data_IF_002972610297
#
_entry.id   IF_002972610297
#
_cell.length_a   1.000
_cell.length_b   1.000
_cell.length_c   1.000
_cell.angle_alpha   90.00
_cell.angle_beta   90.00
_cell.angle_gamma   90.00
#
_symmetry.space_group_name_H-M   'P 1'
#
loop_
_entity.id
_entity.type
_entity.pdbx_description
1 polymer ?
#
# COMPACT_ATOMS: atom_id res chain seq x y z
N UNK A 1 73.57 -40.35 -37.11
CA UNK A 1 71.89 -40.51 -37.57
C UNK A 1 71.35 -40.73 -36.39
N UNK A 2 71.11 -39.81 -35.26
CA UNK A 2 70.47 -39.82 -34.28
C UNK A 2 68.91 -39.43 -34.67
N UNK A 3 68.06 -40.44 -34.92
CA UNK A 3 66.88 -40.43 -35.41
C UNK A 3 65.45 -39.81 -34.22
N UNK A 4 65.02 -38.76 -33.43
CA UNK A 4 64.27 -38.65 -32.45
C UNK A 4 62.79 -39.18 -32.94
N UNK A 5 62.22 -39.80 -32.26
CA UNK A 5 61.27 -40.79 -32.51
C UNK A 5 60.15 -39.98 -32.78
N UNK A 6 59.55 -39.63 -34.02
CA UNK A 6 57.99 -39.30 -34.19
C UNK A 6 57.00 -39.31 -32.68
N UNK A 7 57.53 -40.95 -31.99
CA UNK A 7 56.53 -40.70 -30.65
C UNK A 7 56.78 -39.52 -29.67
N UNK A 8 57.33 -38.80 -29.46
CA UNK A 8 57.60 -37.81 -28.45
C UNK A 8 56.63 -36.22 -29.89
N UNK A 9 56.58 -36.70 -31.27
CA UNK A 9 55.88 -35.59 -31.65
C UNK A 9 54.59 -35.45 -31.83
N UNK A 10 54.15 -36.80 -31.99
CA UNK A 10 52.71 -37.40 -31.44
C UNK A 10 52.21 -36.96 -30.33
N UNK A 11 52.84 -37.42 -28.95
CA UNK A 11 52.50 -37.02 -28.05
C UNK A 11 51.83 -35.98 -27.62
N UNK A 12 53.10 -34.81 -28.13
CA UNK A 12 53.00 -33.75 -27.71
C UNK A 12 51.59 -32.53 -28.57
N UNK A 13 51.24 -32.83 -29.84
CA UNK A 13 50.59 -32.82 -30.01
C UNK A 13 49.46 -32.76 -29.94
N UNK A 14 48.69 -34.39 -29.39
CA UNK A 14 47.74 -34.84 -29.25
C UNK A 14 47.66 -34.17 -27.68
N UNK A 15 48.53 -34.13 -26.67
CA UNK A 15 48.53 -33.17 -25.65
C UNK A 15 48.15 -31.45 -25.60
N UNK A 16 48.12 -30.78 -26.60
CA UNK A 16 47.61 -29.68 -26.91
C UNK A 16 46.59 -29.28 -28.03
N UNK A 17 46.18 -30.42 -28.81
CA UNK A 17 44.86 -30.35 -28.89
C UNK A 17 43.65 -30.55 -27.42
N UNK A 18 44.20 -31.67 -26.97
CA UNK A 18 43.05 -31.95 -25.52
C UNK A 18 43.37 -30.80 -24.76
N UNK A 19 44.13 -30.12 -24.47
CA UNK A 19 44.09 -28.75 -23.95
C UNK A 19 43.69 -27.53 -24.26
N UNK A 20 43.48 -27.66 -25.28
CA UNK A 20 42.21 -26.60 -25.95
C UNK A 20 41.07 -26.86 -26.32
N UNK A 21 40.86 -28.32 -26.42
CA UNK A 21 39.48 -28.70 -26.35
C UNK A 21 38.71 -28.61 -25.13
N UNK A 22 39.51 -29.01 -23.75
CA UNK A 22 39.22 -28.71 -22.53
C UNK A 22 39.43 -27.64 -22.16
N UNK A 23 39.88 -26.09 -22.57
CA UNK A 23 40.24 -25.02 -22.45
C UNK A 23 38.36 -24.20 -22.81
N UNK A 24 38.13 -24.71 -23.91
CA UNK A 24 37.26 -23.93 -24.95
C UNK A 24 35.72 -24.89 -24.51
N UNK A 25 35.61 -26.12 -24.00
CA UNK A 25 34.90 -26.55 -23.10
C UNK A 25 34.47 -26.28 -21.80
N UNK A 26 35.24 -25.72 -21.26
CA UNK A 26 35.42 -25.36 -19.97
C UNK A 26 34.63 -23.56 -19.67
N UNK A 27 35.26 -22.86 -20.99
CA UNK A 27 34.76 -21.98 -21.55
C UNK A 27 33.73 -21.69 -21.71
N UNK A 28 33.35 -22.47 -22.85
CA UNK A 28 31.79 -22.74 -22.66
C UNK A 28 30.48 -23.18 -21.69
N UNK A 29 31.12 -23.92 -20.58
CA UNK A 29 30.66 -24.12 -19.81
C UNK A 29 30.10 -23.34 -18.43
N UNK A 30 31.32 -22.39 -18.39
CA UNK A 30 31.39 -21.15 -17.90
C UNK A 30 30.24 -20.28 -17.86
N UNK A 31 30.37 -19.90 -20.27
CA UNK A 31 29.45 -18.80 -20.10
C UNK A 31 27.56 -19.47 -20.02
N UNK A 32 27.58 -20.62 -20.19
CA UNK A 32 25.91 -21.23 -20.08
C UNK A 32 25.99 -20.64 -18.62
N UNK A 33 26.87 -21.19 -17.35
CA UNK A 33 26.35 -21.46 -15.96
C UNK A 33 26.04 -19.59 -15.43
N UNK A 34 27.02 -18.81 -16.24
CA UNK A 34 26.73 -17.34 -16.46
C UNK A 34 25.35 -16.60 -16.57
N UNK A 35 25.07 -17.33 -17.95
CA UNK A 35 23.64 -16.99 -18.55
C UNK A 35 22.39 -17.54 -16.91
N UNK A 36 22.72 -18.65 -16.45
CA UNK A 36 21.35 -19.14 -15.64
C UNK A 36 21.49 -18.88 -14.58
N UNK A 37 22.65 -18.30 -14.39
CA UNK A 37 22.62 -17.19 -13.13
C UNK A 37 21.45 -16.45 -13.25
N UNK A 38 21.84 -15.89 -14.08
CA UNK A 38 20.86 -14.28 -14.11
C UNK A 38 19.79 -14.38 -14.57
N UNK A 39 19.04 -15.33 -14.79
CA UNK A 39 17.46 -15.97 -15.04
C UNK A 39 17.02 -16.70 -13.54
N UNK A 40 17.75 -17.13 -12.80
CA UNK A 40 17.64 -17.10 -11.26
C UNK A 40 16.89 -16.10 -10.84
N UNK A 41 17.31 -15.08 -10.86
CA UNK A 41 17.22 -14.02 -9.88
C UNK A 41 15.62 -13.65 -9.97
N UNK A 42 14.54 -13.70 -8.64
CA UNK A 42 13.15 -13.32 -9.00
C UNK A 42 13.35 -12.06 -8.79
N UNK A 43 12.87 -11.70 -10.37
CA UNK A 43 12.69 -10.29 -10.30
C UNK A 43 11.65 -9.75 -9.75
N UNK A 44 11.95 -9.32 -8.17
CA UNK A 44 11.04 -8.19 -7.58
C UNK A 44 11.16 -7.43 -7.92
N UNK A 45 9.91 -7.56 -8.92
CA UNK A 45 9.27 -6.28 -9.47
C UNK A 45 8.82 -5.78 -8.23
N UNK A 46 9.15 -4.94 -7.34
CA UNK A 46 8.61 -3.73 -6.35
C UNK A 46 7.98 -3.06 -7.52
N UNK A 47 7.00 -3.48 -7.94
CA UNK A 47 6.03 -2.12 -8.65
C UNK A 47 6.49 -0.83 -7.15
N UNK A 48 7.39 -0.10 -7.11
CA UNK A 48 7.81 0.76 -6.53
C UNK A 48 7.13 1.81 -7.59
N UNK A 49 6.09 1.44 -8.09
CA UNK A 49 5.11 2.96 -8.47
C UNK A 49 5.03 3.33 -7.26
N UNK A 50 5.37 4.96 -7.70
CA UNK A 50 5.06 6.18 -6.35
C UNK A 50 4.12 5.69 -5.30
N UNK A 51 4.20 5.14 -4.22
CA UNK A 51 2.58 5.15 -3.66
C UNK A 51 1.75 6.28 -4.35
N UNK A 52 0.13 5.87 -4.01
CA UNK A 52 -0.47 6.56 -4.40
C UNK A 52 -0.79 8.22 -3.57
N UNK A 53 -0.58 8.98 -4.19
CA UNK A 53 -1.13 10.12 -3.41
C UNK A 53 -2.41 10.62 -3.27
N UNK A 54 -2.79 10.84 -2.42
CA UNK A 54 -3.98 11.50 -1.70
C UNK A 54 -3.91 12.88 -1.86
N UNK A 55 -2.92 13.79 -1.73
CA UNK A 55 -3.39 15.07 -1.46
C UNK A 55 -4.36 15.63 -2.72
N UNK A 56 -4.78 16.57 -2.00
CA UNK A 56 -5.89 17.37 -2.88
C UNK A 56 -6.83 17.90 -1.62
N UNK A 57 -8.30 18.64 -2.49
CA UNK A 57 -9.01 19.34 -2.00
C UNK A 57 -10.41 18.05 -2.75
N UNK A 58 -11.03 17.51 -1.76
CA UNK A 58 -11.94 16.21 -2.38
C UNK A 58 -13.31 16.94 -1.91
N UNK A 59 -13.69 16.83 -3.01
CA UNK A 59 -15.53 17.00 -3.22
C UNK A 59 -16.35 16.09 -2.41
N UNK A 60 -17.48 15.80 -1.86
CA UNK A 60 -17.83 14.26 -1.47
C UNK A 60 -19.10 14.35 -2.49
N UNK A 61 -18.93 13.00 -3.12
CA UNK A 61 -20.08 12.70 -4.23
C UNK A 61 -20.81 12.10 -3.77
N UNK A 62 -22.03 12.61 -3.82
CA UNK A 62 -23.41 11.90 -2.99
C UNK A 62 -24.03 10.05 -4.62
N UNK A 63 -23.91 11.18 -5.55
CA UNK A 63 -24.54 10.40 -6.68
C UNK A 63 -23.62 9.15 -7.12
N UNK A 64 -22.40 9.13 -6.61
CA UNK A 64 -20.83 7.75 -6.48
C UNK A 64 -21.10 7.10 -5.59
N UNK A 65 -21.54 7.94 -4.16
CA UNK A 65 -21.39 7.05 -3.01
C UNK A 65 -22.47 5.82 -2.79
N UNK A 66 -22.35 4.98 -2.29
CA UNK A 66 -23.00 3.95 -0.98
C UNK A 66 -22.63 4.10 0.29
N UNK A 67 -23.45 4.58 1.08
CA UNK A 67 -23.69 4.67 2.29
C UNK A 67 -24.44 3.32 3.13
N UNK A 68 -24.66 2.68 2.56
CA UNK A 68 -25.81 1.64 3.25
C UNK A 68 -26.90 1.79 3.37
N UNK A 69 -27.89 1.23 4.15
CA UNK A 69 -29.08 1.52 4.99
C UNK A 69 -28.60 2.17 6.19
N UNK A 70 -29.08 3.50 6.36
CA UNK A 70 -28.54 4.35 7.76
C UNK A 70 -30.06 3.67 8.83
N UNK A 71 -29.69 3.58 9.56
CA UNK A 71 -30.66 3.67 10.76
C UNK A 71 -31.58 4.28 10.95
N UNK A 72 -32.84 3.97 10.96
CA UNK A 72 -33.97 4.70 11.16
C UNK A 72 -33.58 5.53 12.40
N UNK A 73 -32.97 6.65 11.97
CA UNK A 73 -32.76 7.72 13.90
C UNK A 73 -31.36 8.78 13.29
N UNK A 74 -31.54 8.99 12.34
CA UNK A 74 -30.56 10.15 12.24
C UNK A 74 -28.81 9.56 11.76
N UNK A 75 -28.63 10.11 10.50
CA UNK A 75 -27.07 10.60 10.25
C UNK A 75 -26.41 9.55 9.28
N UNK A 76 -26.86 9.18 7.84
CA UNK A 76 -26.13 8.82 7.11
C UNK A 76 -25.20 9.68 6.79
N UNK A 77 -25.42 10.87 6.87
CA UNK A 77 -24.24 11.87 6.73
C UNK A 77 -23.26 12.50 8.13
N UNK A 78 -23.73 11.77 9.35
CA UNK A 78 -23.13 12.10 10.33
C UNK A 78 -21.64 11.17 10.14
N UNK A 79 -21.75 9.92 9.94
CA UNK A 79 -20.51 8.68 9.68
C UNK A 79 -19.71 8.80 8.95
N UNK A 80 -19.85 10.01 7.60
CA UNK A 80 -18.91 10.02 6.68
C UNK A 80 -19.41 11.14 5.51
N UNK A 81 -18.61 11.67 4.54
CA UNK A 81 -19.31 12.04 3.59
C UNK A 81 -19.46 13.77 3.05
N UNK A 82 -18.25 14.42 4.42
CA UNK A 82 -17.98 15.67 3.72
C UNK A 82 -17.29 16.14 3.13
N UNK A 83 -16.96 17.09 2.69
CA UNK A 83 -15.63 17.41 2.12
C UNK A 83 -14.35 17.83 2.72
N UNK A 84 -13.06 17.16 2.41
CA UNK A 84 -12.21 17.58 3.09
C UNK A 84 -10.47 17.66 2.38
N UNK A 85 -9.86 18.35 2.96
CA UNK A 85 -8.48 18.71 2.45
C UNK A 85 -7.31 17.45 2.94
N UNK A 86 -6.88 16.95 1.97
CA UNK A 86 -5.37 15.96 2.25
C UNK A 86 -4.10 16.81 2.30
N UNK A 87 -3.06 16.44 2.88
CA UNK A 87 -1.99 16.60 2.92
C UNK A 87 -1.63 15.58 2.98
N UNK A 88 -0.12 15.88 2.27
CA UNK A 88 0.95 13.84 1.86
C UNK A 88 2.28 14.69 2.38
N UNK A 89 2.78 14.47 3.07
CA UNK A 89 4.40 15.27 3.12
C UNK A 89 5.07 13.84 3.78
N UNK A 90 5.59 12.84 2.96
CA UNK A 90 6.89 12.25 3.46
C UNK A 90 6.38 11.19 3.93
N UNK A 91 6.25 10.97 4.92
CA UNK A 91 5.66 9.45 6.09
C UNK A 91 4.40 10.26 6.84
N UNK A 92 3.89 11.60 6.19
CA UNK A 92 2.42 11.74 6.89
C UNK A 92 1.20 12.61 6.30
N UNK A 93 0.35 11.71 6.46
CA UNK A 93 -1.48 12.31 5.86
C UNK A 93 -1.85 12.72 6.76
N UNK A 94 -2.18 14.18 6.62
CA UNK A 94 -2.75 15.12 7.53
C UNK A 94 -4.02 15.22 6.59
N UNK A 95 -5.03 14.77 7.18
CA UNK A 95 -6.77 15.06 6.80
C UNK A 95 -7.38 15.80 7.74
N UNK A 96 -8.10 16.99 6.91
CA UNK A 96 -8.52 18.09 7.54
C UNK A 96 -10.02 18.08 6.70
N UNK A 97 -10.81 17.03 7.68
CA UNK A 97 -12.87 16.91 7.01
C UNK A 97 -13.56 17.96 7.62
N UNK A 98 -14.42 18.64 6.96
CA UNK A 98 -15.16 19.70 7.10
C UNK A 98 -16.61 19.30 7.39
N UNK A 99 -17.49 19.45 8.31
CA UNK A 99 -19.10 18.93 8.54
C UNK A 99 -19.80 19.97 9.11
N UNK A 100 -20.96 20.30 8.47
CA UNK A 100 -22.29 20.91 8.78
C UNK A 100 -22.52 20.67 10.13
N UNK A 101 -22.64 20.76 11.21
CA UNK A 101 -23.18 21.05 12.58
C UNK A 101 -24.67 20.93 12.53
N UNK A 102 -25.50 20.42 13.27
CA UNK A 102 -27.22 20.43 13.65
C UNK A 102 -27.30 21.81 13.46
N UNK A 103 -26.79 23.26 14.39
CA UNK A 103 -26.95 24.02 14.30
C UNK A 103 -25.95 25.63 13.13
N UNK A 104 -25.91 24.52 12.25
CA UNK A 104 -25.06 25.09 10.66
C UNK A 104 -23.70 25.72 11.17
N UNK A 105 -23.44 25.28 12.07
CA UNK A 105 -21.95 25.47 12.26
C UNK A 105 -20.75 24.77 11.78
N UNK A 106 -19.73 25.14 11.16
CA UNK A 106 -19.03 24.42 10.35
C UNK A 106 -17.62 24.05 11.28
N UNK A 107 -18.42 22.71 11.25
CA UNK A 107 -16.87 22.05 12.10
C UNK A 107 -15.78 20.99 11.30
N UNK A 108 -14.50 21.52 12.20
CA UNK A 108 -13.27 21.20 11.30
C UNK A 108 -12.87 20.00 11.93
N UNK A 109 -12.61 18.90 11.74
CA UNK A 109 -11.81 17.81 12.23
C UNK A 109 -10.33 17.58 11.47
N UNK A 110 -9.44 17.75 12.02
CA UNK A 110 -7.90 16.99 11.39
C UNK A 110 -7.66 15.45 12.14
N UNK A 111 -7.22 14.48 11.26
CA UNK A 111 -6.13 13.33 11.75
C UNK A 111 -5.17 13.17 10.79
N UNK A 112 -4.42 12.54 11.70
CA UNK A 112 -3.06 12.49 10.98
C UNK A 112 -2.89 11.12 11.25
N UNK A 113 -2.16 10.79 10.08
CA UNK A 113 -2.19 9.03 9.96
C UNK A 113 -0.13 9.12 9.36
N UNK A 114 0.73 8.23 10.46
CA UNK A 114 1.99 7.78 9.71
C UNK A 114 1.67 6.35 8.86
N UNK A 115 2.53 6.68 7.70
CA UNK A 115 2.32 5.87 6.40
C UNK A 115 3.31 5.07 6.40
N UNK A 116 4.21 4.44 7.36
CA UNK A 116 5.14 3.52 7.83
C UNK A 116 4.59 2.62 8.70
N UNK A 117 3.53 2.39 8.97
CA UNK A 117 2.83 1.46 9.55
C UNK A 117 2.71 1.48 10.85
N UNK A 118 3.23 2.61 11.52
CA UNK A 118 3.30 2.69 12.48
C UNK A 118 1.74 3.10 13.57
N UNK A 119 1.70 3.15 14.61
CA UNK A 119 0.49 3.50 15.02
C UNK A 119 0.35 4.95 14.89
N UNK A 120 -0.67 5.86 14.48
CA UNK A 120 -0.70 7.53 15.18
C UNK A 120 -1.87 7.70 15.79
N UNK A 121 -1.62 8.57 16.85
CA UNK A 121 -2.58 9.02 18.01
C UNK A 121 -3.30 10.55 17.83
N UNK A 122 -4.49 10.38 17.45
CA UNK A 122 -5.43 11.50 17.86
C UNK A 122 -6.56 11.60 18.62
N UNK A 123 -6.20 12.91 19.34
CA UNK A 123 -6.81 13.12 20.24
C UNK A 123 -7.58 14.14 20.06
N UNK A 124 -9.07 14.04 20.21
CA UNK A 124 -10.22 15.19 20.44
C UNK A 124 -11.13 15.22 21.67
N UNK A 125 -11.81 16.04 21.61
CA UNK A 125 -12.68 16.40 22.71
C UNK A 125 -13.92 15.01 22.96
N UNK A 126 -13.88 14.15 22.23
CA UNK A 126 -14.47 12.82 21.99
C UNK A 126 -13.84 11.55 22.58
N UNK A 127 -12.25 12.41 22.72
CA UNK A 127 -11.32 11.37 23.14
C UNK A 127 -10.32 10.72 22.84
N UNK A 128 -9.66 9.77 22.67
CA UNK A 128 -8.24 9.24 21.69
C UNK A 128 -8.35 8.17 20.65
N UNK A 129 -8.37 8.08 19.77
CA UNK A 129 -8.18 7.02 18.67
C UNK A 129 -7.00 6.83 18.35
N UNK A 130 -6.67 5.46 18.06
CA UNK A 130 -5.51 4.93 17.30
C UNK A 130 -5.26 4.21 16.22
N UNK A 131 -4.25 4.61 15.10
CA UNK A 131 -4.70 4.49 13.68
C UNK A 131 -3.48 3.61 13.23
N UNK A 132 -3.56 2.47 12.46
CA UNK A 132 -2.32 1.94 11.92
C UNK A 132 -2.75 2.20 9.89
N UNK A 133 -1.92 2.64 9.42
CA UNK A 133 -1.90 3.21 7.72
C UNK A 133 -0.91 1.80 7.21
N UNK A 134 -1.75 0.72 6.15
CA UNK A 134 -0.65 0.00 5.84
C UNK A 134 -0.94 0.26 3.82
N UNK A 135 0.27 -0.09 3.53
CA UNK A 135 0.25 0.22 1.92
C UNK A 135 0.09 -1.01 1.47
N UNK A 136 -0.56 -1.27 0.01
CA UNK A 136 -0.66 -2.80 -0.51
C UNK A 136 0.40 -2.81 -1.38
N UNK A 137 0.37 -3.61 -1.48
CA UNK A 137 1.54 -4.14 -2.01
C UNK A 137 2.28 -3.47 -3.05
N UNK A 138 1.75 -2.98 -4.28
CA UNK A 138 1.73 -2.50 -5.71
C UNK A 138 1.68 -1.14 -4.96
N UNK A 139 1.20 -0.38 -3.94
CA UNK A 139 1.48 1.25 -3.48
C UNK A 139 0.33 1.80 -3.59
N UNK A 140 -0.92 1.22 -4.65
CA UNK A 140 -2.02 1.98 -4.62
C UNK A 140 -2.92 2.11 -3.84
N UNK A 141 -3.23 1.17 -2.90
CA UNK A 141 -4.09 1.68 -1.82
C UNK A 141 -3.53 1.48 -0.49
N UNK A 142 -3.87 2.45 0.00
CA UNK A 142 -3.92 2.60 1.99
C UNK A 142 -5.06 1.70 2.28
N UNK A 143 -4.70 0.59 3.58
CA UNK A 143 -5.78 0.48 4.67
C UNK A 143 -5.31 1.21 5.69
N UNK A 144 -6.59 1.86 6.48
CA UNK A 144 -6.49 2.80 7.32
C UNK A 144 -7.10 2.01 8.72
N UNK A 145 -6.58 1.52 9.65
CA UNK A 145 -7.40 0.72 10.59
C UNK A 145 -7.07 1.35 12.00
N UNK A 146 -8.36 2.02 12.02
CA UNK A 146 -8.38 2.49 13.38
C UNK A 146 -9.30 2.25 14.91
N UNK A 147 -8.99 2.32 15.59
CA UNK A 147 -9.57 2.01 17.09
C UNK A 147 -9.94 3.04 17.80
N UNK A 148 -11.16 3.29 18.74
CA UNK A 148 -11.60 4.11 19.14
C UNK A 148 -12.32 3.53 20.73
N UNK A 149 -11.90 4.00 21.56
CA UNK A 149 -12.33 3.38 22.99
C UNK A 149 -13.76 4.60 23.29
N UNK A 150 -14.59 3.81 23.80
CA UNK A 150 -15.93 4.95 24.43
C UNK A 150 -16.18 4.17 25.84
N UNK A 151 -16.32 4.95 26.56
CA UNK A 151 -17.22 4.85 27.99
C UNK A 151 -18.33 5.63 27.94
N UNK A 152 -19.31 4.59 28.23
CA UNK A 152 -20.72 4.92 28.29
C UNK A 152 -21.38 4.19 29.72
N UNK A 153 -22.06 4.79 30.41
CA UNK A 153 -22.50 3.67 31.42
C UNK A 153 -21.38 3.56 32.44
N UNK A 154 -20.41 3.97 32.87
CA UNK A 154 -19.10 2.93 32.99
C UNK A 154 -18.97 1.70 32.40
N UNK A 155 -18.87 1.53 30.77
CA UNK A 155 -18.64 0.21 30.47
C UNK A 155 -18.12 1.28 29.10
N UNK A 156 -16.58 0.22 28.90
CA UNK A 156 -15.59 0.71 27.84
C UNK A 156 -16.57 -0.18 26.97
N UNK A 157 -16.30 0.19 25.74
CA UNK A 157 -16.68 -0.57 24.87
C UNK A 157 -16.03 -0.21 23.92
N UNK A 158 -15.09 -0.88 22.77
CA UNK A 158 -13.97 -0.20 21.29
C UNK A 158 -14.94 -0.67 19.84
N UNK A 159 -14.65 0.18 19.23
CA UNK A 159 -15.06 0.49 17.88
C UNK A 159 -13.86 0.32 17.09
N UNK A 160 -14.31 -0.48 16.23
CA UNK A 160 -12.75 -0.59 15.00
C UNK A 160 -13.48 -0.57 13.45
N UNK A 161 -12.44 0.59 13.08
CA UNK A 161 -12.87 1.10 11.82
C UNK A 161 -12.17 0.66 10.57
N UNK A 162 -12.32 0.11 9.68
CA UNK A 162 -11.71 -0.36 8.86
C UNK A 162 -11.62 0.26 7.09
N UNK A 163 -10.72 1.27 6.87
CA UNK A 163 -11.12 2.05 5.65
C UNK A 163 -10.08 1.54 4.62
N UNK A 164 -10.26 1.21 3.16
CA UNK A 164 -9.23 1.43 1.70
C UNK A 164 -9.51 2.50 1.41
N UNK A 165 -8.57 3.18 0.98
CA UNK A 165 -8.53 4.48 0.28
C UNK A 165 -7.76 4.17 -1.08
N UNK A 166 -8.11 4.18 -2.31
CA UNK A 166 -7.44 4.40 -3.34
C UNK A 166 -8.11 5.65 -4.48
N UNK A 167 -7.20 5.69 -5.77
CA UNK A 167 -7.49 6.75 -6.17
C UNK A 167 -8.05 5.82 -7.92
N UNK A 168 -9.40 5.55 -7.73
CA UNK A 168 -9.91 5.45 -9.29
C UNK A 168 -9.16 5.63 -10.75
N UNK A 169 -9.12 6.98 -10.46
CA UNK A 169 -8.37 7.72 -11.28
C UNK A 169 -7.90 8.82 -10.43
N UNK A 170 -6.70 9.68 -11.37
CA UNK A 170 -6.39 11.08 -10.73
C UNK A 170 -7.45 12.42 -9.92
N UNK A 171 -8.25 12.24 -10.23
CA UNK A 171 -9.50 13.32 -10.29
C UNK A 171 -10.64 12.54 -8.96
N UNK A 172 -10.11 10.89 -8.70
CA UNK A 172 -11.36 10.53 -7.96
C UNK A 172 -11.17 9.59 -6.91
N UNK A 173 -11.18 9.90 -5.97
CA UNK A 173 -11.02 8.77 -4.68
C UNK A 173 -12.19 8.13 -4.28
N UNK A 174 -11.76 6.61 -4.19
CA UNK A 174 -12.91 6.04 -3.15
C UNK A 174 -12.30 5.79 -1.97
N UNK A 175 -12.88 5.89 -0.81
CA UNK A 175 -12.73 5.23 0.45
C UNK A 175 -13.85 4.26 0.56
N UNK A 176 -13.43 3.10 0.94
CA UNK A 176 -14.50 1.65 1.45
C UNK A 176 -14.37 1.84 2.76
N UNK A 177 -15.62 2.04 3.53
CA UNK A 177 -15.82 1.69 5.15
C UNK A 177 -15.63 0.61 5.47
N UNK A 178 -15.47 0.09 6.17
CA UNK A 178 -16.03 -1.19 7.48
C UNK A 178 -16.44 -1.30 8.88
N UNK A 179 -17.47 -1.24 9.65
CA UNK A 179 -17.34 -0.54 10.83
C UNK A 179 -17.72 -2.38 11.70
N UNK A 180 -17.13 -2.61 12.43
CA UNK A 180 -17.64 -3.98 13.29
C UNK A 180 -18.64 -3.40 14.37
N UNK A 181 -19.67 -3.09 14.29
CA UNK A 181 -20.48 -3.44 15.80
C UNK A 181 -21.37 -4.21 16.32
N UNK A 182 -21.65 -4.42 17.96
CA UNK A 182 -22.27 -5.77 18.64
C UNK A 182 -23.57 -6.06 17.68
N UNK A 183 -24.29 -5.01 16.60
CA UNK A 183 -24.88 -5.17 15.88
C UNK A 183 -24.75 -5.60 14.31
N UNK A 184 -23.52 -6.02 14.32
CA UNK A 184 -23.11 -6.48 12.93
C UNK A 184 -22.25 -5.90 12.24
N UNK A 185 -21.81 -5.82 10.82
CA UNK A 185 -20.86 -4.88 10.18
C UNK A 185 -21.88 -4.15 8.87
N UNK A 186 -21.10 -2.87 9.27
CA UNK A 186 -22.00 -1.90 8.47
C UNK A 186 -20.07 -1.59 7.36
N UNK A 187 -20.96 -1.61 6.09
CA UNK A 187 -20.04 -1.09 4.93
C UNK A 187 -20.76 0.02 4.05
N UNK A 188 -19.72 1.31 4.06
CA UNK A 188 -20.16 2.06 2.93
C UNK A 188 -18.67 2.64 2.12
N UNK A 189 -19.12 2.80 0.85
CA UNK A 189 -18.35 3.08 -0.05
C UNK A 189 -18.53 4.56 -0.20
N UNK A 190 -17.44 5.80 -0.10
CA UNK A 190 -17.49 6.85 -0.41
C UNK A 190 -16.63 7.64 -1.12
N UNK A 191 -16.72 7.94 -2.49
CA UNK A 191 -16.63 8.44 -3.65
C UNK A 191 -16.60 10.09 -3.46
N UNK A 192 -14.97 10.55 -3.99
CA UNK A 192 -14.97 11.78 -4.13
C UNK A 192 -14.31 12.81 -5.55
N UNK A 193 -14.98 13.60 -5.57
CA UNK A 193 -14.43 14.12 -7.10
C UNK A 193 -13.13 15.24 -6.32
N UNK A 194 -11.86 15.55 -6.89
CA UNK A 194 -11.00 16.56 -6.66
C UNK A 194 -11.15 18.11 -7.40
N UNK A 195 -11.41 19.02 -6.46
CA UNK A 195 -11.98 20.42 -6.51
C UNK A 195 -10.69 21.00 -6.79
#
# INVERSE_FOLDING_TARGET
>A
MEYLPLNNCLLVQTNKILLKMKKNVTMQIVSFAVLFALLCMPVALNAQGSKANFAGKWAFNASKSNLGDAPQGGGGMRMGGGDFTATQEANLLTVESTRTGQDGQTMTTTSKYTLDGKVSVNTTARGESKSTATWSADGKSLTIVTTRTFERDGQTTEMKTTEVWSLTNPTTLSRESTMTTPNGERKTTMVYDKK
#
